data_IF_946966179016
#
_entry.id   IF_946966179016
#
_cell.length_a   1.000
_cell.length_b   1.000
_cell.length_c   1.000
_cell.angle_alpha   90.00
_cell.angle_beta   90.00
_cell.angle_gamma   90.00
#
_symmetry.space_group_name_H-M   'P 1'
#
loop_
_entity.id
_entity.type
_entity.pdbx_description
1 polymer ?
#
# COMPACT_ATOMS: atom_id res chain seq x y z
N UNK A 1 7.62 -36.05 -8.38
CA UNK A 1 7.96 -34.53 -8.53
C UNK A 1 6.85 -34.34 -7.54
N UNK A 2 7.58 -33.86 -6.24
CA UNK A 2 6.32 -32.83 -5.37
C UNK A 2 5.63 -31.55 -6.12
N UNK A 3 4.16 -31.26 -6.30
CA UNK A 3 3.52 -30.39 -6.75
C UNK A 3 4.43 -29.29 -6.03
N UNK A 4 5.06 -28.49 -6.68
CA UNK A 4 5.17 -26.77 -6.34
C UNK A 4 3.81 -26.52 -5.62
N UNK A 5 3.36 -26.11 -4.44
CA UNK A 5 1.90 -25.40 -4.43
C UNK A 5 2.03 -24.13 -5.29
N UNK A 6 1.09 -24.34 -6.31
CA UNK A 6 0.52 -23.35 -7.26
C UNK A 6 0.58 -21.83 -6.65
N UNK A 7 -0.25 -21.71 -5.20
CA UNK A 7 0.01 -20.30 -4.73
C UNK A 7 1.35 -19.67 -4.10
N UNK A 8 2.11 -20.67 -3.61
CA UNK A 8 3.69 -20.55 -3.26
C UNK A 8 4.13 -19.96 -4.81
N UNK A 9 4.21 -20.59 -5.64
CA UNK A 9 5.16 -20.47 -7.05
C UNK A 9 4.55 -18.71 -7.33
N UNK A 10 3.32 -18.70 -7.44
CA UNK A 10 2.60 -17.54 -7.96
C UNK A 10 3.17 -16.18 -7.26
N UNK A 11 3.21 -15.96 -5.80
CA UNK A 11 3.24 -15.40 -5.11
C UNK A 11 4.87 -14.77 -5.03
N UNK A 12 5.63 -16.32 -5.16
CA UNK A 12 7.28 -16.04 -5.34
C UNK A 12 7.65 -14.94 -6.57
N UNK A 13 6.90 -15.53 -7.74
CA UNK A 13 6.73 -14.87 -8.73
C UNK A 13 6.36 -13.42 -8.75
N UNK A 14 5.11 -13.20 -8.32
CA UNK A 14 4.77 -11.64 -8.20
C UNK A 14 5.32 -10.70 -6.67
N UNK A 15 5.86 -11.23 -6.12
CA UNK A 15 7.00 -11.29 -5.01
C UNK A 15 8.27 -10.39 -6.04
N UNK A 16 8.58 -11.85 -6.56
CA UNK A 16 10.37 -11.38 -7.53
C UNK A 16 9.85 -10.15 -7.97
N UNK A 17 8.96 -10.01 -9.10
CA UNK A 17 8.74 -9.10 -9.63
C UNK A 17 8.44 -7.54 -9.07
N UNK A 18 7.76 -7.33 -7.88
CA UNK A 18 8.37 -6.28 -6.70
C UNK A 18 9.27 -5.70 -6.29
N UNK A 19 10.32 -6.91 -6.14
CA UNK A 19 11.77 -6.66 -5.76
C UNK A 19 12.30 -6.14 -7.00
N UNK A 20 12.05 -6.85 -8.34
CA UNK A 20 12.61 -6.07 -9.54
C UNK A 20 12.25 -4.74 -9.95
N UNK A 21 10.46 -4.48 -9.65
CA UNK A 21 10.36 -3.04 -10.47
C UNK A 21 11.16 -2.21 -9.37
N UNK A 22 10.93 -2.59 -7.71
CA UNK A 22 11.85 -1.46 -6.56
C UNK A 22 13.65 -1.13 -7.20
N UNK A 23 14.11 -2.29 -7.25
CA UNK A 23 15.41 -2.25 -7.74
C UNK A 23 15.81 -1.26 -9.21
N UNK A 24 14.69 -1.69 -9.78
CA UNK A 24 14.73 -0.87 -11.02
C UNK A 24 14.68 0.89 -11.10
N UNK A 25 13.30 0.69 -10.80
CA UNK A 25 13.04 2.03 -9.91
C UNK A 25 13.80 2.99 -9.22
N UNK A 26 15.05 1.91 -8.35
CA UNK A 26 15.82 2.93 -7.12
C UNK A 26 16.95 3.04 -7.89
N UNK A 27 17.55 2.32 -9.15
CA UNK A 27 19.12 2.40 -10.15
C UNK A 27 19.09 2.75 -11.34
N UNK A 28 17.56 3.02 -11.80
CA UNK A 28 17.50 3.65 -13.15
C UNK A 28 16.73 5.27 -12.62
N UNK A 29 17.37 6.53 -12.69
CA UNK A 29 16.48 7.36 -13.06
C UNK A 29 15.74 7.49 -13.97
N UNK A 30 16.20 7.26 -15.23
CA UNK A 30 15.30 7.56 -16.36
C UNK A 30 13.86 7.09 -16.44
N UNK A 31 13.92 5.28 -15.87
CA UNK A 31 12.95 4.77 -15.53
C UNK A 31 12.14 5.58 -13.96
N UNK A 32 12.39 6.14 -13.17
CA UNK A 32 11.70 6.52 -12.20
C UNK A 32 11.31 7.84 -12.34
N UNK A 33 12.03 8.81 -13.04
CA UNK A 33 11.31 10.02 -13.69
C UNK A 33 10.42 9.56 -14.37
N UNK A 34 10.14 9.02 -15.37
CA UNK A 34 9.12 8.40 -16.01
C UNK A 34 7.40 7.58 -15.09
N UNK A 35 7.96 7.06 -14.20
CA UNK A 35 7.03 6.87 -13.39
C UNK A 35 6.65 7.92 -12.15
N UNK A 36 7.17 8.53 -11.64
CA UNK A 36 7.13 10.02 -10.93
C UNK A 36 6.63 11.25 -11.75
N UNK A 37 6.36 11.29 -13.22
CA UNK A 37 5.72 12.08 -13.69
C UNK A 37 4.40 11.97 -13.73
N UNK A 38 3.89 10.47 -14.13
CA UNK A 38 3.22 9.81 -14.04
C UNK A 38 2.35 9.82 -12.45
N UNK A 39 3.02 9.86 -11.39
CA UNK A 39 2.51 10.01 -9.71
C UNK A 39 1.93 11.19 -9.81
N UNK A 40 2.47 12.20 -10.48
CA UNK A 40 1.73 13.17 -10.39
C UNK A 40 0.40 13.43 -10.30
N UNK A 41 -0.31 12.51 -11.34
CA UNK A 41 -1.64 12.16 -11.42
C UNK A 41 -1.63 11.79 -10.26
N UNK A 42 -2.53 12.61 -9.42
CA UNK A 42 -3.42 11.97 -7.98
C UNK A 42 -4.19 10.89 -7.98
N UNK A 43 -4.90 10.20 -9.03
CA UNK A 43 -5.48 9.43 -8.95
C UNK A 43 -4.60 8.05 -8.96
N UNK A 44 -3.58 7.65 -8.79
CA UNK A 44 -2.50 7.00 -8.05
C UNK A 44 -2.55 6.95 -7.16
N UNK A 45 -3.01 8.33 -5.86
CA UNK A 45 -3.10 8.69 -4.75
C UNK A 45 -4.02 8.10 -4.23
N UNK A 46 -5.39 8.57 -4.92
CA UNK A 46 -6.95 7.59 -3.93
C UNK A 46 -6.53 6.16 -4.27
N UNK A 47 -5.95 5.23 -5.70
CA UNK A 47 -6.29 4.02 -5.50
C UNK A 47 -5.20 3.22 -4.42
N UNK A 48 -4.29 3.81 -4.22
CA UNK A 48 -3.42 3.19 -3.34
C UNK A 48 -3.99 2.59 -1.73
N UNK A 49 -4.53 3.50 -1.30
CA UNK A 49 -5.20 3.06 0.23
C UNK A 49 -6.21 1.93 -0.70
N UNK A 50 -7.28 1.80 -1.37
CA UNK A 50 -7.89 0.90 -1.85
C UNK A 50 -7.68 -0.50 -1.82
N UNK A 51 -6.63 -0.67 -2.17
CA UNK A 51 -5.76 -1.74 -2.77
C UNK A 51 -5.04 -2.86 -0.63
N UNK A 52 -5.57 -1.62 0.33
CA UNK A 52 -5.09 -2.10 1.83
C UNK A 52 -6.39 -3.65 2.04
N UNK A 53 -7.96 -3.22 0.90
CA UNK A 53 -8.80 -4.02 1.13
C UNK A 53 -9.11 -5.46 0.84
N UNK A 54 -8.27 -5.80 -0.60
CA UNK A 54 -7.94 -6.76 -1.38
C UNK A 54 -7.11 -7.75 -0.45
N UNK A 55 -5.86 -6.92 -0.27
CA UNK A 55 -4.74 -7.24 0.91
C UNK A 55 -5.41 -7.82 1.81
N UNK A 56 -6.17 -7.16 2.55
CA UNK A 56 -7.42 -8.09 3.79
C UNK A 56 -7.66 -8.50 3.92
N UNK A 57 -8.78 -9.34 2.49
CA UNK A 57 -9.38 -9.75 2.15
C UNK A 57 -8.23 -11.45 2.15
N UNK A 58 -7.19 -10.98 1.25
CA UNK A 58 -6.34 -12.53 0.95
C UNK A 58 -5.59 -12.85 1.79
N UNK A 59 -5.47 -12.00 2.88
CA UNK A 59 -4.56 -12.18 4.33
C UNK A 59 -5.63 -12.83 5.30
N UNK A 60 -7.00 -12.61 4.87
CA UNK A 60 -7.87 -13.39 5.85
C UNK A 60 -8.41 -14.86 4.91
N UNK A 61 -8.02 -14.71 3.82
CA UNK A 61 -8.52 -16.11 3.01
C UNK A 61 -6.66 -16.83 3.10
N UNK A 62 -6.41 -16.74 3.90
CA UNK A 62 -4.60 -17.11 3.78
C UNK A 62 -4.02 -17.58 2.09
N UNK A 63 -4.34 -16.71 0.86
CA UNK A 63 -3.27 -17.01 -0.29
C UNK A 63 -2.33 -15.65 0.13
N UNK A 64 -1.83 -16.55 -0.31
CA UNK A 64 0.15 -15.94 -0.87
C UNK A 64 0.10 -15.16 -1.89
N UNK A 65 -0.75 -15.81 -2.95
CA UNK A 65 -0.96 -15.23 -4.62
C UNK A 65 -1.45 -14.02 -4.40
N UNK A 66 -3.01 -14.32 -3.20
CA UNK A 66 -3.41 -12.99 -3.73
C UNK A 66 -2.95 -11.66 -2.74
N UNK A 67 -2.07 -11.93 -1.47
CA UNK A 67 -1.34 -10.88 -1.22
C UNK A 67 -0.53 -10.40 -2.04
N UNK A 68 0.75 -11.29 -2.41
CA UNK A 68 1.65 -10.20 -3.45
C UNK A 68 1.48 -10.16 -4.68
N UNK A 69 0.04 -10.25 -5.35
CA UNK A 69 -0.44 -9.75 -6.35
C UNK A 69 -1.19 -8.54 -5.86
N UNK A 70 -1.47 -8.39 -4.92
CA UNK A 70 -1.86 -7.09 -4.40
C UNK A 70 -0.90 -6.03 -4.28
N UNK A 71 -0.03 -6.48 -3.31
CA UNK A 71 1.47 -5.69 -3.40
C UNK A 71 2.23 -5.24 -4.81
N UNK A 72 2.22 -6.28 -5.59
CA UNK A 72 2.37 -5.84 -6.81
C UNK A 72 1.94 -4.59 -7.27
N UNK A 73 0.82 -4.67 -7.15
CA UNK A 73 -0.08 -3.80 -7.89
C UNK A 73 -0.01 -2.02 -7.20
N UNK A 74 -0.28 -2.26 -5.82
CA UNK A 74 -0.09 -1.49 -5.31
C UNK A 74 1.22 -0.36 -5.26
N UNK A 75 1.91 -0.94 -5.90
CA UNK A 75 3.68 -0.36 -6.06
C UNK A 75 3.94 0.34 -7.88
N UNK A 76 2.79 -1.05 -8.57
CA UNK A 76 2.62 -0.63 -9.97
C UNK A 76 1.96 0.87 -10.23
N UNK A 77 0.91 0.94 -9.71
CA UNK A 77 0.09 1.45 -9.59
C UNK A 77 0.03 3.30 -9.74
N UNK A 78 1.60 3.68 -9.20
CA UNK A 78 2.30 5.04 -9.24
C UNK A 78 2.10 5.51 -10.72
N UNK A 79 2.28 4.73 -11.81
CA UNK A 79 2.06 4.80 -13.36
C UNK A 79 0.82 4.37 -13.88
N UNK A 80 0.01 4.04 -13.58
CA UNK A 80 -1.33 3.41 -13.95
C UNK A 80 -1.77 4.45 -15.02
N UNK A 81 -2.13 5.90 -14.36
CA UNK A 81 -2.59 6.61 -14.95
C UNK A 81 -1.30 7.56 -16.04
N UNK A 82 -2.03 8.43 -16.82
CA UNK A 82 -1.11 9.14 -17.95
C UNK A 82 -0.70 10.32 -17.08
N UNK A 83 0.48 10.92 -17.35
CA UNK A 83 1.12 11.93 -16.59
C UNK A 83 -0.03 12.88 -17.21
N UNK A 84 -0.21 14.21 -16.35
CA UNK A 84 -1.25 14.62 -16.26
C UNK A 84 -0.84 16.33 -17.01
N UNK A 85 -2.09 17.24 -17.31
CA UNK A 85 -1.11 18.06 -18.28
C UNK A 85 -1.43 19.42 -17.56
N UNK A 86 -1.86 19.15 -16.54
CA UNK A 86 -2.07 20.21 -15.22
C UNK A 86 -1.75 19.91 -14.00
N UNK A 87 -0.87 20.61 -13.17
CA UNK A 87 -0.53 19.93 -11.96
C UNK A 87 -0.32 20.99 -11.08
N UNK A 88 -0.86 21.16 -9.53
CA UNK A 88 -1.32 22.23 -9.00
C UNK A 88 0.74 22.55 -8.03
N UNK A 89 0.69 23.56 -7.81
CA UNK A 89 1.93 23.52 -7.13
C UNK A 89 2.86 22.93 -6.12
N UNK A 90 1.69 22.61 -5.07
CA UNK A 90 1.62 22.12 -3.93
C UNK A 90 2.27 20.68 -4.58
N UNK A 91 1.33 19.88 -5.07
CA UNK A 91 1.66 19.12 -5.79
C UNK A 91 2.92 18.53 -6.46
N UNK A 92 3.40 19.30 -7.21
CA UNK A 92 4.89 19.24 -8.00
C UNK A 92 5.70 19.23 -6.64
N UNK A 93 5.63 20.46 -5.61
CA UNK A 93 6.81 20.58 -5.00
C UNK A 93 6.27 19.47 -3.52
N UNK A 94 5.61 18.98 -3.48
CA UNK A 94 5.45 17.57 -2.76
C UNK A 94 6.29 16.31 -2.82
N UNK A 95 6.03 16.03 -4.54
CA UNK A 95 7.08 15.07 -5.41
C UNK A 95 8.14 15.04 -5.64
N UNK A 96 8.62 16.45 -6.09
CA UNK A 96 10.38 16.91 -6.07
C UNK A 96 10.57 16.42 -4.13
N UNK A 97 10.24 17.10 -3.43
CA UNK A 97 10.76 16.82 -2.12
C UNK A 97 10.95 15.39 -1.99
N UNK A 98 9.38 14.61 -1.85
CA UNK A 98 9.72 12.78 -1.87
C UNK A 98 10.67 11.80 -3.01
N UNK A 99 10.96 12.84 -4.00
CA UNK A 99 12.22 12.29 -4.66
C UNK A 99 13.49 12.52 -4.12
N UNK A 100 13.76 14.06 -3.79
CA UNK A 100 15.05 14.48 -3.56
C UNK A 100 15.04 13.66 -1.52
N UNK A 101 14.02 13.25 -0.80
CA UNK A 101 14.19 12.21 -0.04
C UNK A 101 14.43 10.92 -0.40
N UNK A 102 13.83 10.36 -1.73
CA UNK A 102 14.41 9.02 -1.69
C UNK A 102 15.69 8.62 -2.50
N UNK A 103 16.42 9.82 -2.99
CA UNK A 103 17.37 9.74 -3.51
C UNK A 103 18.57 10.72 -3.06
N UNK A 104 18.42 11.18 -1.96
CA UNK A 104 19.14 11.76 -1.37
C UNK A 104 19.83 10.60 -0.18
N UNK A 105 20.77 10.94 0.69
CA UNK A 105 21.48 10.33 1.45
C UNK A 105 20.69 9.13 2.26
N UNK A 106 21.37 8.21 2.53
CA UNK A 106 20.79 6.99 3.10
C UNK A 106 21.32 7.05 4.59
N UNK A 107 21.01 7.40 5.68
CA UNK A 107 21.17 7.63 6.88
C UNK A 107 20.23 6.59 7.47
N UNK A 108 20.59 6.35 8.67
CA UNK A 108 19.78 4.98 9.74
C UNK A 108 18.09 5.52 10.54
N UNK A 109 18.23 6.90 10.20
CA UNK A 109 16.91 7.25 10.31
C UNK A 109 16.10 6.60 9.32
N UNK A 110 16.58 7.16 8.02
CA UNK A 110 16.03 6.94 6.51
C UNK A 110 15.89 4.89 6.59
N UNK A 111 16.42 4.74 6.31
CA UNK A 111 16.39 2.97 6.71
C UNK A 111 15.46 2.92 8.16
N UNK A 112 15.12 2.95 9.17
CA UNK A 112 14.44 2.56 10.26
C UNK A 112 13.12 3.27 9.77
N UNK A 113 12.56 4.34 9.02
CA UNK A 113 11.56 4.76 8.57
C UNK A 113 11.29 3.83 7.08
N UNK A 114 11.90 3.41 6.39
CA UNK A 114 11.26 2.78 5.20
C UNK A 114 11.18 1.32 5.65
N UNK A 115 11.51 0.65 6.80
CA UNK A 115 11.51 -0.39 7.45
C UNK A 115 10.23 -0.61 7.77
N UNK A 116 9.50 0.58 8.68
CA UNK A 116 7.98 0.85 9.15
C UNK A 116 7.19 0.50 8.02
N UNK A 117 7.56 0.53 6.56
CA UNK A 117 6.45 -0.03 5.61
C UNK A 117 6.05 -1.37 5.70
N UNK A 118 7.21 -2.38 5.18
CA UNK A 118 6.79 -3.64 5.37
C UNK A 118 6.10 -4.11 6.84
N UNK A 119 6.92 -3.72 7.93
CA UNK A 119 6.29 -3.86 9.09
C UNK A 119 4.65 -3.84 9.13
N UNK A 120 4.62 -2.48 8.73
CA UNK A 120 2.88 -2.00 8.65
C UNK A 120 2.00 -3.35 8.15
N UNK A 121 2.32 -3.46 6.96
CA UNK A 121 1.81 -4.76 5.59
C UNK A 121 1.76 -5.70 6.64
N UNK A 122 2.94 -6.40 7.03
CA UNK A 122 3.23 -7.84 7.94
C UNK A 122 2.16 -7.49 8.90
N UNK A 123 2.05 -6.30 9.30
CA UNK A 123 1.16 -6.31 11.12
C UNK A 123 -0.26 -6.70 10.74
N UNK A 124 -0.64 -5.96 9.86
CA UNK A 124 -1.91 -5.77 9.17
C UNK A 124 -2.50 -7.01 8.37
N UNK A 125 -1.72 -7.56 7.48
CA UNK A 125 -1.73 -9.26 7.02
C UNK A 125 -1.98 -10.29 8.12
N UNK A 126 -1.09 -10.36 9.27
CA UNK A 126 -1.12 -10.90 10.48
C UNK A 126 -2.52 -10.89 11.03
N UNK A 127 -2.70 -9.29 11.35
CA UNK A 127 -4.13 -8.98 12.01
C UNK A 127 -5.33 -9.80 11.43
N UNK A 128 -5.24 -9.84 9.64
CA UNK A 128 -6.44 -10.44 9.07
C UNK A 128 -6.63 -11.85 8.99
N UNK A 129 -5.41 -12.59 9.02
CA UNK A 129 -4.90 -14.05 9.31
C UNK A 129 -5.01 -14.45 10.74
N UNK A 130 -5.21 -13.89 11.60
CA UNK A 130 -5.53 -14.09 13.03
C UNK A 130 -7.25 -13.67 12.97
N UNK A 131 -7.64 -13.38 12.06
CA UNK A 131 -9.30 -13.18 12.17
C UNK A 131 -9.10 -11.86 13.44
N UNK A 132 -7.94 -10.91 13.49
CA UNK A 132 -8.48 -9.71 14.33
C UNK A 132 -8.98 -8.04 13.67
N UNK A 133 -9.96 -8.02 13.78
CA UNK A 133 -10.53 -6.59 13.11
C UNK A 133 -10.55 -5.49 13.95
N UNK A 134 -10.02 -5.42 15.26
CA UNK A 134 -9.73 -4.08 15.69
C UNK A 134 -8.54 -3.70 15.57
N UNK A 135 -7.53 -4.88 15.85
CA UNK A 135 -5.79 -5.11 15.68
C UNK A 135 -5.85 -4.42 13.68
N UNK A 136 -6.23 -5.00 12.59
CA UNK A 136 -6.39 -4.66 11.67
C UNK A 136 -7.14 -3.02 11.67
N UNK A 137 -8.17 -2.78 11.77
CA UNK A 137 -8.35 -1.29 11.86
C UNK A 137 -7.48 -0.28 12.62
N UNK A 138 -6.98 -0.96 13.68
CA UNK A 138 -5.99 -0.09 14.43
C UNK A 138 -4.73 -0.14 13.54
N UNK A 139 -3.85 -0.83 12.60
CA UNK A 139 -2.73 -0.78 11.93
C UNK A 139 -3.54 0.35 10.70
N UNK A 140 -4.51 0.12 10.26
CA UNK A 140 -4.60 1.04 9.16
C UNK A 140 -4.65 2.51 8.85
N UNK A 141 -5.35 2.72 10.37
CA UNK A 141 -5.34 4.15 11.36
C UNK A 141 -4.02 4.40 11.19
N UNK A 142 -2.66 3.64 11.98
CA UNK A 142 -1.59 4.58 11.95
C UNK A 142 -0.44 4.50 10.88
N UNK A 143 -1.09 3.45 9.67
CA UNK A 143 -0.19 3.81 8.08
C UNK A 143 -0.86 5.31 7.78
N UNK A 144 -2.39 5.50 7.78
CA UNK A 144 -2.88 6.85 7.70
C UNK A 144 -1.89 7.78 8.15
N UNK A 145 -2.10 7.51 8.97
CA UNK A 145 -1.53 9.00 10.58
C UNK A 145 0.15 8.82 10.29
N UNK A 146 0.73 7.97 9.94
CA UNK A 146 1.97 7.68 10.03
C UNK A 146 2.41 8.72 8.53
N UNK A 147 1.87 8.18 7.69
CA UNK A 147 1.67 8.84 6.29
C UNK A 147 1.72 10.54 6.40
N UNK A 148 0.41 10.59 7.01
CA UNK A 148 0.06 12.69 6.91
C UNK A 148 1.10 13.16 7.59
N UNK A 149 1.74 12.86 8.99
CA UNK A 149 2.14 13.08 10.19
C UNK A 149 3.92 13.51 9.46
N UNK A 150 4.15 12.16 8.76
CA UNK A 150 5.43 12.37 7.71
C UNK A 150 5.66 13.38 6.85
N UNK A 151 4.50 13.45 6.12
CA UNK A 151 4.57 13.92 4.96
C UNK A 151 4.73 15.82 5.46
N UNK A 152 3.50 15.94 6.38
CA UNK A 152 3.70 17.36 7.11
C UNK A 152 5.05 17.96 7.53
N UNK A 153 5.79 16.98 8.78
CA UNK A 153 6.88 17.25 9.04
C UNK A 153 8.10 17.52 8.59
N UNK A 154 7.90 16.67 6.91
CA UNK A 154 9.31 17.09 5.95
C UNK A 154 8.73 17.54 4.88
N UNK A 155 7.70 17.98 4.50
CA UNK A 155 7.21 18.45 3.07
C UNK A 155 6.35 20.16 3.42
N UNK A 156 6.56 20.34 5.06
CA UNK A 156 5.18 21.76 5.10
C UNK A 156 4.17 21.75 4.85
N UNK A 157 4.10 22.79 3.99
CA UNK A 157 2.34 23.31 3.52
C UNK A 157 2.55 21.87 1.54
N UNK A 158 3.02 21.86 1.66
CA UNK A 158 3.15 21.03 0.33
C UNK A 158 2.61 19.59 0.76
N UNK A 159 3.13 19.10 1.66
CA UNK A 159 2.68 17.90 2.83
C UNK A 159 1.22 17.80 2.80
N UNK A 160 0.68 18.71 3.44
CA UNK A 160 -1.10 18.83 3.30
C UNK A 160 -1.83 18.19 2.16
N UNK A 161 -1.09 18.39 0.93
CA UNK A 161 -1.50 17.48 -0.22
C UNK A 161 -2.32 15.91 -0.51
N UNK A 162 -1.61 15.22 0.42
CA UNK A 162 -1.64 14.49 0.82
C UNK A 162 -2.52 13.76 1.76
N UNK A 163 -3.38 14.97 2.70
CA UNK A 163 -4.25 14.69 3.99
C UNK A 163 -5.66 14.35 3.25
N UNK A 164 -6.19 14.64 2.25
CA UNK A 164 -7.40 14.59 1.54
C UNK A 164 -7.76 13.12 1.26
N UNK A 165 -6.47 12.47 -0.01
CA UNK A 165 -6.46 11.61 -0.25
C UNK A 165 -6.46 10.14 1.08
N UNK A 166 -5.42 10.39 1.72
CA UNK A 166 -5.80 9.90 2.87
C UNK A 166 -6.51 9.70 3.62
N UNK A 167 -7.07 10.54 3.99
CA UNK A 167 -8.38 10.75 4.79
C UNK A 167 -9.76 9.88 3.59
N UNK A 168 -9.47 10.67 3.02
CA UNK A 168 -11.03 9.76 2.17
C UNK A 168 -10.33 8.14 2.02
N UNK A 169 -9.40 7.86 1.89
CA UNK A 169 -8.81 6.32 1.18
C UNK A 169 -9.12 5.72 2.62
N UNK A 170 -8.84 6.16 4.25
CA UNK A 170 -9.30 5.53 5.50
C UNK A 170 -10.44 5.48 5.91
N UNK A 171 -11.44 5.92 5.04
CA UNK A 171 -12.65 6.12 5.57
C UNK A 171 -13.69 5.06 4.73
N UNK A 172 -12.96 4.98 3.55
CA UNK A 172 -13.27 3.99 2.47
C UNK A 172 -12.82 2.52 2.92
N UNK A 173 -11.43 2.66 3.44
CA UNK A 173 -11.08 1.17 3.61
C UNK A 173 -11.55 0.59 4.60
N UNK A 174 -11.90 1.52 5.90
CA UNK A 174 -11.90 1.29 6.88
C UNK A 174 -13.79 0.61 6.90
N UNK A 175 -13.90 1.00 6.46
CA UNK A 175 -15.76 0.82 5.91
C UNK A 175 -16.14 -0.93 5.46
N UNK A 176 -15.16 -0.54 4.14
CA UNK A 176 -15.30 -2.04 3.80
C UNK A 176 -14.66 -2.79 4.22
N UNK A 177 -13.36 -2.87 5.04
CA UNK A 177 -12.71 -3.91 5.38
C UNK A 177 -14.06 -4.23 7.23
N UNK A 178 -14.17 -3.87 7.53
CA UNK A 178 -15.16 -3.66 8.85
C UNK A 178 -16.76 -4.52 8.23
N UNK A 179 -17.17 -3.95 7.05
CA UNK A 179 -18.42 -4.61 6.44
C UNK A 179 -18.21 -6.13 6.00
N UNK A 180 -16.90 -5.77 5.33
CA UNK A 180 -16.77 -7.44 4.60
C UNK A 180 -16.26 -8.43 5.80
N UNK A 181 -15.65 -8.03 6.70
CA UNK A 181 -14.85 -8.92 7.71
C UNK A 181 -16.09 -9.51 8.74
N UNK A 182 -17.11 -8.37 8.70
CA UNK A 182 -18.74 -8.79 9.24
C UNK A 182 -19.76 -9.95 8.99
N UNK A 183 -19.09 -9.81 6.91
CA UNK A 183 -20.09 -11.05 6.35
C UNK A 183 -19.42 -11.86 6.58
N UNK A 184 -18.23 -12.00 6.30
CA UNK A 184 -17.44 -13.47 6.16
C UNK A 184 -17.58 -14.29 7.87
N UNK A 185 -17.53 -13.71 8.72
CA UNK A 185 -17.57 -14.22 9.79
C UNK A 185 -19.16 -14.62 10.23
N UNK A 186 -20.12 -13.49 9.86
CA UNK A 186 -21.34 -13.88 10.23
C UNK A 186 -21.73 -15.19 8.99
N UNK A 187 -21.65 -15.34 7.91
CA UNK A 187 -21.73 -16.86 7.12
C UNK A 187 -21.13 -17.54 7.49
N UNK A 188 -19.40 -18.03 8.21
CA UNK A 188 -19.16 -18.76 9.22
C UNK A 188 -19.76 -19.27 9.77
N UNK A 189 -20.29 -18.48 10.99
CA UNK A 189 -21.05 -19.24 11.91
C UNK A 189 -22.39 -19.85 11.88
N UNK A 190 -22.98 -19.17 10.72
CA UNK A 190 -24.08 -19.65 10.08
C UNK A 190 -23.84 -21.05 9.31
N UNK A 191 -23.06 -21.12 8.98
CA UNK A 191 -22.42 -22.41 8.10
C UNK A 191 -22.54 -23.64 9.00
N UNK A 192 -21.68 -23.20 10.27
CA UNK A 192 -21.23 -24.20 11.38
C UNK A 192 -22.39 -24.18 12.31
N UNK A 193 -23.50 -24.36 12.03
CA UNK A 193 -24.64 -24.40 12.71
C UNK A 193 -25.62 -25.29 11.87
N UNK A 194 -25.58 -25.19 10.77
CA UNK A 194 -26.05 -25.98 9.63
C UNK A 194 -25.62 -27.45 9.78
N UNK A 195 -24.34 -27.69 10.02
CA UNK A 195 -23.71 -29.13 9.85
C UNK A 195 -23.64 -29.73 11.48
#
# INVERSE_FOLDING_TARGET
MKSINQDKLIALFFGGLTILFLLVAMKNTIFFDWVFDRHHNQWSWYIRPIFLIPFCFFAYKRSWTGISITIFCLFTSMFWFNKPEFVSDNVKAFLEFEKEWLYGNWNYKKVMLIITVPISFFALGLAFWKRSLIIGLAVVVLMATGKIIWSIQNAGESGKTIIIPAIIGLIICSGLIFWGFKKLEGNKKQNSKKD
#
